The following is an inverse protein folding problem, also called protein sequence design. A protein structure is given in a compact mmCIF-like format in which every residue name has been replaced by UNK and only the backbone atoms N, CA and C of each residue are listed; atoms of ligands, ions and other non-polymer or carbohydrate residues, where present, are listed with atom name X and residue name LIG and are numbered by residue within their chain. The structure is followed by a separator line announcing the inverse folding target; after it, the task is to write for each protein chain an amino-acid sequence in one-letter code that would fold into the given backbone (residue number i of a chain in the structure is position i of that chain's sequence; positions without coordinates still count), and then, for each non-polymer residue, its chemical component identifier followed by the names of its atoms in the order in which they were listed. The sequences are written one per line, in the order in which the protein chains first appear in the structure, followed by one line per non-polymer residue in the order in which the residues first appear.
data_IF_232778152403
#
_entry.id   IF_232778152403
#
_cell.length_a   1.000
_cell.length_b   1.000
_cell.length_c   1.000
_cell.angle_alpha   90.00
_cell.angle_beta   90.00
_cell.angle_gamma   90.00
#
_symmetry.space_group_name_H-M   'P 1'
#
loop_
_entity.id
_entity.type
_entity.pdbx_description
1 polymer ?
#
# COMPACT_ATOMS: atom_id res chain seq x y z
N UNK A 1 13.18 23.12 16.20
CA UNK A 1 12.30 21.88 14.93
C UNK A 1 12.76 20.54 15.88
N UNK A 2 12.38 20.30 17.10
CA UNK A 2 12.50 18.85 18.07
C UNK A 2 11.18 18.74 18.55
N UNK A 3 10.37 17.87 17.82
CA UNK A 3 8.94 17.46 18.13
C UNK A 3 8.31 16.11 17.76
N UNK A 4 8.45 15.75 16.84
CA UNK A 4 8.08 14.09 16.10
C UNK A 4 9.28 12.71 16.04
N UNK A 5 10.14 13.21 16.61
CA UNK A 5 11.68 12.15 16.86
C UNK A 5 11.07 11.06 17.63
N UNK A 6 9.65 11.09 18.93
CA UNK A 6 9.08 9.80 19.48
C UNK A 6 8.08 9.57 18.95
N UNK A 7 7.18 9.99 18.42
CA UNK A 7 6.01 9.06 17.74
C UNK A 7 6.61 8.37 16.77
N UNK A 8 5.92 7.22 16.51
CA UNK A 8 5.93 6.23 15.30
C UNK A 8 4.99 6.72 14.52
N UNK A 9 4.96 6.90 13.31
CA UNK A 9 4.06 7.16 12.15
C UNK A 9 4.15 5.92 11.35
N UNK A 10 2.69 5.31 10.67
CA UNK A 10 2.26 4.14 10.08
C UNK A 10 2.18 4.37 8.75
N UNK A 11 2.48 4.18 8.03
CA UNK A 11 2.40 3.99 6.27
C UNK A 11 1.98 2.89 5.23
N UNK A 12 0.80 3.07 5.01
CA UNK A 12 0.70 2.07 4.47
C UNK A 12 0.22 2.07 2.83
N UNK A 13 0.80 1.22 1.99
CA UNK A 13 1.30 0.96 0.65
C UNK A 13 0.32 0.04 -0.01
N UNK A 14 -0.54 0.54 -0.78
CA UNK A 14 -0.89 -0.44 -2.07
C UNK A 14 -0.25 0.08 -3.59
N UNK A 15 0.90 -0.73 -4.04
CA UNK A 15 1.57 -0.58 -5.34
C UNK A 15 0.77 -0.96 -6.69
N UNK A 16 1.53 -0.44 -7.41
CA UNK A 16 1.06 -0.36 -8.79
C UNK A 16 0.95 1.05 -9.75
N UNK A 17 0.70 0.95 -10.55
CA UNK A 17 0.19 2.05 -11.84
C UNK A 17 -0.47 3.42 -10.84
N UNK A 18 -1.05 3.44 -9.98
CA UNK A 18 -2.13 3.89 -9.22
C UNK A 18 -1.59 3.32 -7.70
N UNK A 19 -0.40 3.95 -6.77
CA UNK A 19 -0.07 4.04 -5.71
C UNK A 19 -1.34 4.29 -4.55
N UNK A 20 -1.85 3.35 -4.22
CA UNK A 20 -2.35 3.67 -2.57
C UNK A 20 -1.66 4.33 -1.62
N UNK A 21 -1.80 5.42 -1.01
CA UNK A 21 -1.21 5.70 -0.16
C UNK A 21 -2.04 5.88 1.69
N UNK A 22 -1.79 5.58 2.64
CA UNK A 22 -2.19 5.65 4.05
C UNK A 22 -1.31 6.15 4.54
N UNK A 23 -1.36 7.35 5.83
CA UNK A 23 -0.62 7.23 6.80
C UNK A 23 -1.72 7.29 8.20
N UNK A 24 -1.20 6.46 9.12
CA UNK A 24 -1.63 6.91 10.35
C UNK A 24 -0.49 6.99 11.64
N UNK A 25 -1.41 7.61 12.39
CA UNK A 25 -1.02 7.35 13.86
C UNK A 25 -1.67 7.48 15.10
N UNK A 26 -1.14 6.61 15.83
CA UNK A 26 -1.73 6.41 17.34
C UNK A 26 -3.36 5.68 16.98
N UNK A 27 -3.74 4.94 15.87
CA UNK A 27 -4.70 4.36 15.50
C UNK A 27 -5.55 4.85 14.77
N UNK A 28 -5.27 6.20 14.15
CA UNK A 28 -6.19 7.40 13.54
C UNK A 28 -5.46 7.10 12.29
N UNK A 29 -6.32 7.55 11.00
CA UNK A 29 -6.22 7.78 9.67
C UNK A 29 -6.30 9.23 9.81
N UNK A 30 -4.83 9.58 9.28
CA UNK A 30 -4.43 11.32 8.76
C UNK A 30 -4.62 11.41 7.49
N UNK A 31 -4.11 10.53 7.04
CA UNK A 31 -4.14 11.04 5.46
C UNK A 31 -4.43 9.23 4.21
N UNK A 32 -4.96 10.01 3.01
CA UNK A 32 -4.92 9.22 2.49
C UNK A 32 -5.74 8.85 1.20
N UNK A 33 -4.83 8.59 0.36
CA UNK A 33 -4.69 9.32 -1.42
C UNK A 33 -3.65 8.36 -2.41
N UNK A 34 -4.18 8.53 -3.73
CA UNK A 34 -3.72 7.46 -4.56
C UNK A 34 -2.70 8.70 -5.36
N UNK A 35 -1.58 8.39 -4.98
CA UNK A 35 -0.19 8.55 -5.89
C UNK A 35 0.35 8.09 -7.11
N UNK A 36 1.11 8.64 -7.86
CA UNK A 36 1.91 7.71 -9.21
C UNK A 36 3.07 7.32 -8.10
N UNK A 37 4.21 6.11 -8.62
CA UNK A 37 5.04 6.00 -8.22
C UNK A 37 5.96 6.56 -7.27
N UNK A 38 6.35 8.13 -8.47
CA UNK A 38 7.37 9.02 -8.00
C UNK A 38 6.92 10.03 -6.64
N UNK A 39 5.75 10.42 -6.84
CA UNK A 39 5.09 10.99 -6.34
C UNK A 39 4.70 10.11 -4.72
N UNK A 40 5.08 9.03 -4.37
CA UNK A 40 5.25 8.12 -3.26
C UNK A 40 6.23 8.02 -2.76
N UNK A 41 7.63 7.94 -3.70
CA UNK A 41 8.90 8.08 -3.45
C UNK A 41 8.99 9.49 -2.95
N UNK A 42 8.82 10.55 -3.04
CA UNK A 42 9.06 12.06 -2.66
C UNK A 42 7.87 12.35 -1.23
N UNK A 43 6.65 11.30 -1.16
CA UNK A 43 6.24 11.72 0.05
C UNK A 43 6.98 10.72 1.37
N UNK A 44 7.47 9.77 0.96
CA UNK A 44 8.16 8.49 1.48
C UNK A 44 9.35 9.12 2.36
N UNK A 45 9.93 10.20 1.31
CA UNK A 45 11.30 10.35 1.59
C UNK A 45 11.03 11.86 2.79
N UNK A 46 10.30 12.55 2.76
CA UNK A 46 9.86 13.69 3.25
C UNK A 46 9.94 13.57 4.70
N UNK A 47 8.45 12.29 5.38
CA UNK A 47 8.16 11.62 6.20
C UNK A 47 9.45 10.69 6.93
N UNK A 48 10.46 10.36 5.98
CA UNK A 48 11.58 9.97 6.75
C UNK A 48 12.34 11.11 7.51
N UNK A 49 12.45 12.38 6.67
CA UNK A 49 13.00 13.27 7.70
C UNK A 49 12.59 13.97 8.73
N UNK A 50 11.15 13.62 8.78
CA UNK A 50 10.51 14.25 9.76
C UNK A 50 9.72 13.32 11.06
N UNK A 51 10.08 12.38 10.82
CA UNK A 51 9.15 11.47 11.61
C UNK A 51 10.05 10.04 11.99
N UNK A 52 10.07 9.04 12.75
CA UNK A 52 9.71 7.94 12.92
C UNK A 52 8.79 6.96 11.93
N UNK A 53 9.21 6.04 10.89
CA UNK A 53 8.52 5.44 10.19
C UNK A 53 8.60 3.93 10.40
N UNK A 54 7.12 3.49 10.11
CA UNK A 54 6.59 1.94 9.90
C UNK A 54 6.25 1.91 8.66
N UNK A 55 6.62 1.66 7.60
CA UNK A 55 6.05 0.70 6.40
C UNK A 55 5.50 -0.27 6.11
N UNK A 56 4.53 -0.31 5.77
CA UNK A 56 3.85 -1.28 5.19
C UNK A 56 3.44 -1.57 4.03
N UNK A 57 3.88 -2.60 2.97
CA UNK A 57 3.83 -2.43 1.49
C UNK A 57 3.01 -3.87 1.59
N UNK A 58 1.71 -3.93 0.66
CA UNK A 58 1.85 -5.13 -0.37
C UNK A 58 2.30 -6.02 -1.20
N UNK A 59 2.41 -7.01 -0.96
CA UNK A 59 3.87 -7.47 -1.32
C UNK A 59 2.98 -8.78 -2.24
N UNK A 60 2.89 -8.96 -3.40
CA UNK A 60 2.13 -9.91 -4.16
C UNK A 60 3.00 -10.89 -4.32
N UNK A 61 4.50 -10.92 -4.61
CA UNK A 61 5.52 -11.84 -4.14
C UNK A 61 5.61 -12.61 -3.19
N UNK A 62 4.63 -12.09 -1.93
CA UNK A 62 4.63 -13.57 -0.65
C UNK A 62 4.16 -14.56 -0.72
N UNK A 63 2.56 -14.31 -1.56
CA UNK A 63 1.77 -15.27 -2.26
C UNK A 63 2.36 -16.73 -3.41
N UNK A 64 2.05 -17.98 -2.86
CA UNK A 64 2.36 -19.03 -3.33
C UNK A 64 1.47 -18.68 -5.02
N UNK A 65 2.28 -18.69 -6.20
CA UNK A 65 1.69 -18.91 -7.56
C UNK A 65 0.24 -19.40 -7.69
N UNK A 66 -0.65 -18.48 -8.32
CA UNK A 66 -1.77 -19.00 -9.00
C UNK A 66 -2.01 -19.35 -9.82
N UNK A 67 -2.41 -20.56 -10.26
CA UNK A 67 -2.29 -21.24 -11.71
C UNK A 67 -3.52 -21.19 -11.90
N UNK A 68 -3.70 -20.39 -12.98
CA UNK A 68 -5.18 -20.20 -13.52
C UNK A 68 -5.53 -21.79 -14.19
N UNK A 69 -7.18 -21.83 -13.40
CA UNK A 69 -8.26 -23.09 -14.20
C UNK A 69 -8.03 -23.21 -15.37
N UNK A 70 -8.11 -24.37 -15.45
CA UNK A 70 -7.85 -24.69 -17.46
C UNK A 70 -9.01 -24.29 -17.89
N UNK A 71 -9.27 -23.30 -19.04
CA UNK A 71 -10.62 -22.80 -19.45
C UNK A 71 -11.34 -21.47 -18.74
N UNK A 72 -10.38 -21.31 -17.74
CA UNK A 72 -11.41 -20.12 -17.53
C UNK A 72 -11.17 -18.43 -17.98
N UNK A 73 -10.18 -18.58 -18.60
CA UNK A 73 -10.37 -17.30 -19.64
C UNK A 73 -9.54 -17.61 -20.95
N UNK A 74 -9.67 -16.51 -21.73
CA UNK A 74 -8.99 -16.73 -23.10
C UNK A 74 -7.72 -16.73 -22.93
N UNK A 75 -6.08 -16.97 -23.85
CA UNK A 75 -4.82 -16.97 -23.90
C UNK A 75 -4.82 -15.33 -23.90
N UNK A 76 -4.97 -14.41 -24.80
CA UNK A 76 -4.78 -13.38 -24.47
C UNK A 76 -5.05 -12.37 -22.97
N UNK A 77 -6.65 -12.86 -22.19
CA UNK A 77 -7.12 -12.23 -21.08
C UNK A 77 -5.77 -12.81 -20.29
N UNK A 78 -5.33 -14.02 -19.87
CA UNK A 78 -4.08 -14.58 -19.19
C UNK A 78 -2.74 -13.89 -19.47
N UNK A 79 -2.41 -13.47 -20.30
CA UNK A 79 -1.05 -13.20 -20.57
C UNK A 79 -1.16 -11.62 -20.23
N UNK A 80 -2.07 -10.78 -20.73
CA UNK A 80 -2.48 -10.04 -20.09
C UNK A 80 -2.36 -9.29 -18.70
N UNK A 81 -3.12 -10.14 -17.55
CA UNK A 81 -2.93 -10.59 -16.40
C UNK A 81 -1.57 -10.58 -15.71
N UNK A 82 -0.80 -11.83 -16.70
CA UNK A 82 0.10 -12.20 -15.95
C UNK A 82 1.48 -10.85 -16.01
N UNK A 83 1.46 -9.95 -17.27
CA UNK A 83 1.87 -9.02 -17.27
C UNK A 83 1.85 -7.59 -16.57
N UNK A 84 0.31 -7.34 -15.93
CA UNK A 84 0.10 -6.70 -15.14
C UNK A 84 0.84 -6.86 -13.69
N UNK A 85 0.69 -8.49 -13.45
CA UNK A 85 0.49 -8.87 -11.77
C UNK A 85 2.22 -8.91 -11.73
N UNK A 86 3.13 -9.21 -13.28
CA UNK A 86 4.62 -9.11 -13.32
C UNK A 86 5.16 -7.57 -12.80
N UNK A 87 4.62 -6.48 -13.78
CA UNK A 87 4.57 -5.32 -13.07
C UNK A 87 4.58 -4.72 -11.81
N UNK A 88 2.98 -5.14 -10.96
CA UNK A 88 2.90 -4.47 -9.53
C UNK A 88 3.91 -5.82 -8.81
N UNK A 89 4.67 -6.53 -9.17
CA UNK A 89 5.40 -7.49 -8.37
C UNK A 89 7.04 -6.26 -7.98
N UNK A 90 7.12 -6.08 -9.26
CA UNK A 90 8.44 -4.85 -9.68
C UNK A 90 8.09 -3.56 -9.06
N UNK A 91 6.77 -2.88 -9.12
CA UNK A 91 6.75 -2.01 -8.46
C UNK A 91 6.86 -1.67 -6.71
N UNK A 92 6.38 -2.89 -6.29
CA UNK A 92 6.44 -3.15 -5.12
C UNK A 92 7.95 -3.73 -4.11
N UNK A 93 8.23 -4.28 -5.09
CA UNK A 93 9.90 -4.78 -4.69
C UNK A 93 10.75 -3.64 -5.06
N UNK A 94 10.54 -2.21 -5.94
CA UNK A 94 11.68 -0.95 -6.02
C UNK A 94 11.03 -0.10 -4.26
N UNK A 95 9.70 -0.52 -4.32
CA UNK A 95 9.13 0.57 -3.18
C UNK A 95 9.90 -0.06 -1.64
N UNK A 96 9.90 -1.51 -1.37
CA UNK A 96 10.41 -2.18 -0.43
C UNK A 96 11.89 -1.85 -0.12
N UNK A 97 13.19 -1.86 -1.50
CA UNK A 97 14.48 -1.56 -1.87
C UNK A 97 14.22 -0.04 -1.80
N UNK A 98 13.44 0.67 -1.80
CA UNK A 98 13.58 2.49 -1.55
C UNK A 98 13.28 2.44 0.23
N UNK A 99 12.81 1.90 0.79
CA UNK A 99 12.04 2.22 1.96
C UNK A 99 13.31 1.77 2.93
N UNK A 100 13.98 0.31 2.61
CA UNK A 100 15.46 -0.24 2.91
C UNK A 100 16.29 0.80 3.05
N UNK A 101 16.38 1.24 1.82
CA UNK A 101 17.90 2.74 1.49
C UNK A 101 17.74 3.90 2.50
N UNK A 102 16.23 4.47 3.03
CA UNK A 102 16.13 5.05 3.95
C UNK A 102 16.52 5.06 5.16
N UNK A 103 16.92 3.58 5.52
CA UNK A 103 17.00 2.93 6.85
C UNK A 103 15.58 3.01 7.40
N UNK A 104 14.79 2.99 6.64
CA UNK A 104 12.91 2.86 7.97
C UNK A 104 12.80 1.34 7.55
N UNK A 105 12.07 0.89 8.92
CA UNK A 105 11.31 -0.55 8.68
C UNK A 105 10.50 -0.46 8.30
N UNK A 106 10.71 -1.79 7.28
CA UNK A 106 9.55 -2.30 5.77
C UNK A 106 8.54 -3.61 6.73
N UNK A 107 7.50 -3.44 6.23
CA UNK A 107 7.43 -4.89 6.65
C UNK A 107 6.39 -5.38 5.39
N UNK A 108 6.73 -6.38 3.98
CA UNK A 108 6.12 -6.79 2.74
C UNK A 108 5.01 -7.43 3.76
N UNK A 109 3.71 -7.01 3.49
CA UNK A 109 2.92 -7.57 3.85
C UNK A 109 2.29 -8.46 2.85
N UNK A 110 1.41 -9.73 3.13
CA UNK A 110 0.98 -10.91 1.66
C UNK A 110 -0.20 -9.73 1.61
N UNK A 111 -0.75 -9.81 -0.07
CA UNK A 111 -2.23 -9.44 -0.03
C UNK A 111 -3.37 -10.03 0.60
N UNK A 112 -4.01 -9.02 0.92
CA UNK A 112 -5.56 -9.41 1.84
C UNK A 112 -6.41 -10.42 0.98
N UNK A 113 -6.96 -11.39 1.93
CA UNK A 113 -7.55 -12.67 1.24
C UNK A 113 -8.96 -11.84 1.45
N UNK A 114 -9.49 -10.90 2.16
CA UNK A 114 -10.59 -10.21 2.42
C UNK A 114 -11.09 -9.39 1.21
N UNK A 115 -11.60 -9.82 0.68
CA UNK A 115 -12.47 -8.83 -0.93
C UNK A 115 -12.10 -7.60 -0.20
N UNK A 116 -12.79 -6.63 -2.11
CA UNK A 116 -12.42 -5.35 -1.31
C UNK A 116 -13.06 -4.71 -0.91
N UNK A 117 -13.01 -3.97 0.15
CA UNK A 117 -14.25 -3.02 0.74
C UNK A 117 -14.64 -1.82 0.04
N UNK A 118 -15.85 -1.47 0.11
CA UNK A 118 -16.72 -0.64 -0.54
C UNK A 118 -16.10 0.73 0.11
N UNK A 119 -16.96 2.11 -0.25
CA UNK A 119 -16.36 3.34 0.32
C UNK A 119 -17.31 3.31 1.60
N UNK A 120 -18.72 2.70 1.16
CA UNK A 120 -19.44 3.14 2.40
C UNK A 120 -19.22 1.96 3.55
N UNK A 121 -18.46 1.01 3.23
CA UNK A 121 -18.04 -0.06 4.25
C UNK A 121 -16.94 0.35 5.39
N UNK A 122 -16.15 1.10 4.38
CA UNK A 122 -14.77 2.06 5.15
C UNK A 122 -15.18 3.30 5.83
N UNK A 123 -16.09 3.97 5.54
CA UNK A 123 -16.45 5.03 6.16
C UNK A 123 -17.01 4.39 7.47
N UNK A 124 -17.60 3.63 7.35
CA UNK A 124 -18.36 2.68 8.88
C UNK A 124 -17.02 2.53 9.82
N UNK A 125 -16.41 1.94 8.51
CA UNK A 125 -15.64 1.34 9.73
C UNK A 125 -14.05 2.30 10.27
N UNK A 126 -14.22 3.64 8.92
CA UNK A 126 -12.67 4.14 9.95
C UNK A 126 -13.09 5.36 10.19
N UNK A 127 -14.55 5.98 9.77
CA UNK A 127 -15.21 7.75 10.15
C UNK A 127 -14.55 8.28 9.16
N UNK A 128 -14.00 7.48 8.08
CA UNK A 128 -13.46 8.54 7.22
C UNK A 128 -14.51 9.10 5.74
N UNK A 129 -14.78 10.26 6.63
CA UNK A 129 -15.88 10.82 5.65
C UNK A 129 -15.76 11.37 3.99
N UNK A 130 -14.49 11.93 3.63
CA UNK A 130 -14.01 12.32 2.49
C UNK A 130 -14.06 10.69 1.65
N UNK A 131 -14.25 11.36 0.09
CA UNK A 131 -13.77 10.40 -1.19
C UNK A 131 -12.81 9.52 -0.60
N UNK A 132 -12.70 8.15 -1.21
CA UNK A 132 -11.45 7.29 -1.06
C UNK A 132 -11.32 6.63 -2.81
N UNK A 133 -10.28 6.44 -3.12
CA UNK A 133 -10.15 5.54 -4.46
C UNK A 133 -10.06 4.26 -3.59
N UNK A 134 -10.27 3.34 -4.57
CA UNK A 134 -10.18 1.36 -3.95
C UNK A 134 -8.35 1.45 -3.36
N UNK A 135 -7.56 1.66 -3.95
CA UNK A 135 -6.13 2.01 -3.91
C UNK A 135 -5.90 2.58 -2.38
N UNK A 136 -6.33 3.42 -2.58
CA UNK A 136 -6.08 4.38 -0.77
C UNK A 136 -6.63 3.55 0.32
N UNK A 137 -7.93 2.93 0.13
CA UNK A 137 -8.51 2.24 1.15
C UNK A 137 -7.76 0.79 1.03
N UNK A 138 -7.49 0.60 0.41
CA UNK A 138 -6.44 -0.66 0.29
C UNK A 138 -5.09 -1.08 1.41
N UNK A 139 -4.63 0.77 0.74
CA UNK A 139 -3.61 0.69 1.60
C UNK A 139 -3.95 1.16 3.08
N UNK A 140 -5.07 1.89 3.43
CA UNK A 140 -5.30 2.18 4.98
C UNK A 140 -5.48 1.00 5.49
N UNK A 141 -5.69 -0.28 5.07
CA UNK A 141 -6.33 -1.68 5.66
C UNK A 141 -5.12 -2.26 5.97
N UNK A 142 -3.73 -1.77 5.17
CA UNK A 142 -2.35 -1.91 5.95
C UNK A 142 -2.08 -1.53 7.33
N UNK A 143 -2.81 -0.38 7.78
CA UNK A 143 -2.53 0.42 8.87
C UNK A 143 -2.64 0.57 9.83
N UNK A 144 -4.63 0.31 9.39
CA UNK A 144 -5.78 0.58 10.62
C UNK A 144 -5.53 -0.17 12.04
N UNK A 145 -5.94 0.61 12.83
CA UNK A 145 -5.59 0.08 14.22
C UNK A 145 -4.42 0.32 15.09
N UNK A 146 -3.40 1.19 14.15
CA UNK A 146 -1.73 1.27 14.32
C UNK A 146 -1.46 2.43 14.09
#
# INVERSE_FOLDING_TARGET
MLKLRSKVVHVGIDPGVNVGFALSWAGELLQLQTLDFWSAIDELRLLAEGAQLHVYIENPNVNKPTFFKKGANSVAVRENISQKVGSNKRDAQLLIQFVERLGVKVLAMPPRKAGKITAAGFKQLTGWAQSSSQHARDAAMLVLGR
#
